data_IF_419943986584
#
_entry.id   IF_419943986584
#
_cell.length_a   1.000
_cell.length_b   1.000
_cell.length_c   1.000
_cell.angle_alpha   90.00
_cell.angle_beta   90.00
_cell.angle_gamma   90.00
#
_symmetry.space_group_name_H-M   'P 1'
#
loop_
_entity.id
_entity.type
_entity.pdbx_description
1 polymer ?
#
# COMPACT_ATOMS: atom_id res chain seq x y z
N UNK A 1 4.39 -7.32 38.47
CA UNK A 1 3.58 -7.33 36.60
C UNK A 1 4.24 -6.16 35.94
N UNK A 2 5.83 -5.96 36.16
CA UNK A 2 6.09 -4.24 35.73
C UNK A 2 6.24 -4.10 34.17
N UNK A 3 6.61 -5.50 33.58
CA UNK A 3 6.75 -5.30 31.95
C UNK A 3 5.41 -4.97 31.19
N UNK A 4 4.27 -5.68 31.62
CA UNK A 4 2.83 -5.79 31.18
C UNK A 4 2.95 -3.60 31.41
N UNK A 5 2.77 -3.18 32.54
CA UNK A 5 2.19 -1.85 32.60
C UNK A 5 3.16 -1.03 31.38
N UNK A 6 4.93 -1.45 31.40
CA UNK A 6 5.39 -0.72 30.92
C UNK A 6 5.16 -0.50 29.16
N UNK A 7 4.84 -1.63 28.92
CA UNK A 7 4.11 -1.99 27.34
C UNK A 7 2.54 -1.48 27.16
N UNK A 8 1.68 -1.62 27.63
CA UNK A 8 0.53 -0.89 27.96
C UNK A 8 0.56 0.89 28.10
N UNK A 9 1.71 1.22 28.95
CA UNK A 9 1.77 2.80 29.05
C UNK A 9 2.54 2.71 27.13
N UNK A 10 3.24 2.21 26.95
CA UNK A 10 3.68 2.62 25.72
C UNK A 10 2.47 2.48 24.48
N UNK A 11 1.90 1.35 24.48
CA UNK A 11 0.73 1.66 23.52
C UNK A 11 -0.51 2.09 23.31
N UNK A 12 -0.88 3.35 24.46
CA UNK A 12 -1.51 4.49 24.92
C UNK A 12 -0.88 5.43 24.35
N UNK A 13 0.59 5.26 24.38
CA UNK A 13 1.23 6.93 24.16
C UNK A 13 1.35 6.88 22.06
N UNK A 14 1.29 5.63 21.72
CA UNK A 14 1.33 5.21 20.26
C UNK A 14 0.18 5.70 19.59
N UNK A 15 -1.23 5.27 20.35
CA UNK A 15 -2.40 5.68 19.94
C UNK A 15 -2.66 6.92 20.13
N UNK A 16 -2.23 8.08 20.75
CA UNK A 16 -2.22 9.34 20.64
C UNK A 16 -1.91 9.75 20.12
N UNK A 17 -0.31 9.05 19.38
CA UNK A 17 0.65 9.64 17.91
C UNK A 17 -0.67 9.81 17.00
N UNK A 18 -0.81 8.15 16.95
CA UNK A 18 -2.14 8.05 15.51
C UNK A 18 -2.94 9.29 15.46
N UNK A 19 -3.85 9.12 16.67
CA UNK A 19 -4.77 9.97 16.68
C UNK A 19 -4.78 11.37 16.43
N UNK A 20 -3.43 11.92 16.84
CA UNK A 20 -2.49 13.01 16.07
C UNK A 20 -2.71 13.28 14.81
N UNK A 21 -2.12 11.78 14.47
CA UNK A 21 -2.43 12.10 12.79
C UNK A 21 -3.40 12.63 11.69
N UNK A 22 -5.07 11.42 13.01
CA UNK A 22 -5.86 11.40 11.76
C UNK A 22 -6.30 12.92 11.84
N UNK A 23 -6.33 13.37 13.54
CA UNK A 23 -6.63 15.21 13.77
C UNK A 23 -6.11 15.94 12.43
N UNK A 24 -5.15 16.21 11.93
CA UNK A 24 -4.53 16.43 10.27
C UNK A 24 -4.74 15.58 9.21
N UNK A 25 -5.95 15.40 9.32
CA UNK A 25 -6.37 14.16 7.95
C UNK A 25 -5.46 12.96 7.03
N UNK A 26 -4.43 12.58 8.10
CA UNK A 26 -3.62 11.81 7.12
C UNK A 26 -4.77 10.39 7.50
N UNK A 27 -4.52 9.98 6.24
CA UNK A 27 -5.33 8.27 6.29
C UNK A 27 -4.73 7.49 6.24
N UNK A 28 -3.30 6.96 6.16
CA UNK A 28 -2.76 6.20 5.65
C UNK A 28 -1.27 6.18 6.22
N UNK A 29 -0.88 4.85 6.78
CA UNK A 29 0.47 4.68 7.96
C UNK A 29 1.70 5.39 6.73
N UNK A 30 2.69 5.74 7.42
CA UNK A 30 3.65 6.88 6.82
C UNK A 30 4.64 5.57 5.79
N UNK A 31 4.58 4.06 6.25
CA UNK A 31 5.18 3.00 5.43
C UNK A 31 3.95 2.93 4.04
N UNK A 32 3.08 2.83 3.88
CA UNK A 32 2.38 2.63 2.76
C UNK A 32 2.20 4.20 2.01
N UNK A 33 2.49 5.51 2.57
CA UNK A 33 2.80 6.54 2.42
C UNK A 33 3.56 6.69 1.30
N UNK A 34 5.12 5.97 1.90
CA UNK A 34 6.13 6.29 1.18
C UNK A 34 5.94 4.56 0.04
N UNK A 35 6.07 3.96 0.12
CA UNK A 35 5.38 2.77 -0.70
C UNK A 35 4.62 3.09 -1.87
N UNK A 36 3.56 4.03 -1.61
CA UNK A 36 3.05 4.72 -3.19
C UNK A 36 3.57 5.53 -3.78
N UNK A 37 4.37 6.67 -2.64
CA UNK A 37 5.44 7.47 -3.39
C UNK A 37 6.33 6.68 -4.31
N UNK A 38 6.94 5.59 -3.49
CA UNK A 38 7.87 4.80 -4.56
C UNK A 38 7.49 4.40 -5.73
N UNK A 39 5.81 3.61 -5.99
CA UNK A 39 5.63 3.23 -6.90
C UNK A 39 5.13 4.21 -8.03
N UNK A 40 4.62 5.53 -7.33
CA UNK A 40 3.80 6.92 -8.28
C UNK A 40 5.46 6.98 -9.00
N UNK A 41 6.83 7.43 -8.49
CA UNK A 41 8.21 7.52 -9.50
C UNK A 41 8.15 7.12 -10.13
N UNK A 42 7.84 5.40 -10.51
CA UNK A 42 8.43 4.83 -11.26
C UNK A 42 7.10 4.68 -12.45
N UNK A 43 5.84 5.24 -12.65
CA UNK A 43 5.08 5.14 -13.34
C UNK A 43 5.43 5.00 -15.22
N UNK A 44 6.62 6.26 -15.12
CA UNK A 44 7.01 6.95 -16.36
C UNK A 44 8.12 5.34 -16.86
N UNK A 45 8.33 4.83 -16.08
CA UNK A 45 9.39 4.01 -16.35
C UNK A 45 8.56 2.37 -17.21
N UNK A 46 6.94 2.13 -16.81
CA UNK A 46 6.05 1.00 -17.38
C UNK A 46 4.85 2.18 -18.19
N UNK A 47 4.48 0.82 -18.86
CA UNK A 47 3.06 1.29 -20.44
C UNK A 47 2.70 -0.39 -20.39
N UNK A 48 1.47 0.29 -20.26
CA UNK A 48 0.74 -0.62 -20.82
C UNK A 48 0.94 -1.52 -22.31
N UNK A 49 1.21 -2.88 -22.46
CA UNK A 49 0.99 -3.22 -23.78
C UNK A 49 -0.30 -3.57 -24.22
N UNK A 50 -0.49 -4.61 -23.41
CA UNK A 50 -2.05 -5.37 -23.79
C UNK A 50 -3.12 -5.11 -22.68
N UNK A 51 -4.34 -5.16 -22.73
CA UNK A 51 -5.16 -4.67 -21.78
C UNK A 51 -6.43 -5.98 -22.57
N UNK A 52 -6.83 -6.71 -21.52
CA UNK A 52 -8.59 -7.64 -22.30
C UNK A 52 -8.77 -6.91 -21.44
N UNK A 53 -10.24 -5.94 -21.38
CA UNK A 53 -11.34 -5.17 -20.77
C UNK A 53 -12.52 -6.37 -20.00
N UNK A 54 -12.75 -7.84 -20.68
CA UNK A 54 -13.50 -8.96 -20.07
C UNK A 54 -12.88 -9.35 -18.78
N UNK A 55 -11.92 -9.49 -19.05
CA UNK A 55 -10.96 -9.91 -17.73
C UNK A 55 -10.39 -9.16 -16.81
N UNK A 56 -10.33 -8.01 -17.15
CA UNK A 56 -9.15 -6.68 -16.26
C UNK A 56 -7.88 -7.00 -16.51
N UNK A 57 -7.15 -7.92 -17.10
CA UNK A 57 -6.29 -8.40 -17.53
C UNK A 57 -5.33 -7.65 -18.08
N UNK A 58 -4.07 -7.13 -17.47
CA UNK A 58 -3.26 -6.44 -18.20
C UNK A 58 -1.96 -6.85 -18.72
N UNK A 59 -0.61 -6.70 -19.72
CA UNK A 59 0.57 -6.97 -19.60
C UNK A 59 1.20 -5.46 -19.49
N UNK A 60 1.88 -5.37 -18.48
CA UNK A 60 2.83 -4.26 -18.48
C UNK A 60 4.14 -3.99 -18.66
N UNK A 61 4.61 -3.65 -19.18
CA UNK A 61 6.27 -3.52 -20.03
C UNK A 61 6.57 -2.75 -18.75
N UNK A 62 7.79 -2.96 -18.30
CA UNK A 62 8.72 -2.41 -17.74
C UNK A 62 10.54 -2.21 -18.43
N UNK A 63 10.31 -0.64 -18.86
CA UNK A 63 11.33 -0.30 -19.19
C UNK A 63 12.46 0.25 -18.52
N UNK A 64 13.71 -0.52 -18.41
CA UNK A 64 14.81 -1.14 -17.47
C UNK A 64 15.82 -0.41 -17.94
N UNK A 65 15.64 0.93 -17.54
CA UNK A 65 17.19 2.13 -18.57
C UNK A 65 18.32 1.69 -17.21
N UNK A 66 19.60 0.78 -17.56
CA UNK A 66 20.46 0.35 -16.91
C UNK A 66 21.43 1.21 -18.31
N UNK A 67 21.45 2.27 -18.62
CA UNK A 67 21.86 3.32 -19.18
C UNK A 67 22.69 2.51 -20.73
N UNK A 68 22.34 1.41 -20.85
CA UNK A 68 23.50 0.92 -22.17
C UNK A 68 22.97 -0.40 -23.09
N UNK A 69 21.79 -1.08 -22.66
CA UNK A 69 21.17 -1.63 -23.69
C UNK A 69 19.87 -1.50 -23.10
N UNK A 70 18.85 -1.39 -23.70
CA UNK A 70 17.37 -1.11 -23.17
C UNK A 70 16.58 -2.63 -23.37
N UNK A 71 16.57 -3.16 -22.07
CA UNK A 71 15.59 -4.48 -21.67
C UNK A 71 14.48 -4.00 -21.54
N UNK A 72 13.21 -4.78 -22.10
CA UNK A 72 12.17 -4.68 -21.09
C UNK A 72 11.59 -6.25 -20.86
N UNK A 73 10.84 -6.22 -19.85
CA UNK A 73 10.11 -7.03 -19.11
C UNK A 73 8.70 -7.10 -19.48
N UNK A 74 7.87 -7.98 -19.37
CA UNK A 74 6.45 -7.94 -19.49
C UNK A 74 6.35 -8.03 -17.82
N UNK A 75 5.05 -7.74 -17.38
CA UNK A 75 4.91 -8.36 -16.19
C UNK A 75 2.65 -8.57 -16.27
N UNK A 76 2.32 -9.84 -15.77
CA UNK A 76 0.96 -9.42 -16.33
C UNK A 76 0.20 -8.92 -14.77
N UNK A 77 -0.67 -8.53 -14.77
CA UNK A 77 -1.62 -7.84 -13.31
C UNK A 77 -2.71 -8.63 -14.23
N UNK A 78 -3.30 -8.71 -12.71
CA UNK A 78 -5.26 -8.84 -12.46
C UNK A 78 -5.76 -8.25 -11.47
N UNK A 79 -6.34 -7.52 -12.02
CA UNK A 79 -6.49 -6.35 -10.94
C UNK A 79 -7.69 -6.46 -9.95
N UNK A 80 -8.70 -7.48 -10.78
CA UNK A 80 -9.83 -8.48 -10.04
C UNK A 80 -9.13 -9.34 -8.54
N UNK A 81 -8.28 -9.99 -9.14
CA UNK A 81 -7.84 -11.34 -8.36
C UNK A 81 -6.73 -10.77 -7.18
N UNK A 82 -6.20 -9.52 -7.28
CA UNK A 82 -5.34 -8.56 -6.83
C UNK A 82 -3.73 -9.05 -6.96
N UNK A 83 -4.02 -9.47 -8.12
CA UNK A 83 -2.51 -10.09 -8.66
C UNK A 83 -1.59 -9.53 -9.69
N UNK A 84 -0.64 -9.77 -9.29
CA UNK A 84 0.64 -9.33 -10.12
C UNK A 84 1.96 -10.29 -10.11
N UNK A 85 2.52 -9.96 -11.34
CA UNK A 85 3.89 -11.14 -11.40
C UNK A 85 5.21 -10.93 -10.26
N UNK A 86 5.04 -9.34 -10.22
CA UNK A 86 5.99 -8.81 -9.25
C UNK A 86 6.13 -9.43 -7.75
N UNK A 87 4.62 -10.15 -7.28
CA UNK A 87 4.20 -10.50 -6.37
C UNK A 87 4.09 -9.88 -5.39
N UNK A 88 4.53 -8.44 -5.33
CA UNK A 88 4.43 -7.37 -4.25
C UNK A 88 2.76 -6.62 -3.58
N UNK A 89 2.30 -7.09 -4.85
CA UNK A 89 0.29 -6.84 -4.39
C UNK A 89 -0.14 -7.66 -3.83
N UNK A 90 0.01 -9.13 -3.79
CA UNK A 90 -0.48 -10.50 -3.45
C UNK A 90 0.14 -10.28 -1.53
N UNK A 91 1.21 -10.02 -1.86
CA UNK A 91 2.23 -10.62 -0.51
C UNK A 91 1.93 -8.94 0.30
N UNK A 92 1.89 -7.63 0.16
CA UNK A 92 1.60 -6.67 0.61
C UNK A 92 0.36 -6.32 0.82
N UNK A 93 -0.34 -6.98 0.07
CA UNK A 93 -1.93 -6.12 0.03
C UNK A 93 -2.12 -4.97 -0.22
N UNK A 94 -1.34 -4.61 -1.13
CA UNK A 94 -0.89 -3.11 -1.93
C UNK A 94 -0.70 -2.98 -3.86
N UNK A 95 -1.29 -1.58 -3.98
CA UNK A 95 -0.68 -1.92 -4.95
C UNK A 95 1.05 -1.77 -5.84
N UNK A 96 1.32 -2.18 -6.61
CA UNK A 96 2.84 -2.40 -7.36
C UNK A 96 2.59 -0.72 -8.37
N UNK A 97 3.69 -1.09 -8.43
CA UNK A 97 3.76 0.57 -10.03
C UNK A 97 3.13 -0.37 -10.91
N UNK A 98 3.14 -1.48 -11.47
CA UNK A 98 2.53 -2.17 -12.17
C UNK A 98 1.25 -2.29 -11.95
N UNK A 99 0.56 -2.05 -10.47
CA UNK A 99 -0.92 -1.98 -10.71
C UNK A 99 -1.17 -0.62 -10.59
N UNK A 100 -0.50 0.34 -10.30
CA UNK A 100 -0.59 1.93 -10.50
C UNK A 100 -1.21 1.85 -11.87
N UNK A 101 0.25 1.53 -12.88
CA UNK A 101 -0.76 1.46 -14.32
C UNK A 101 -1.29 1.00 -14.84
N UNK A 102 -1.88 0.35 -14.46
CA UNK A 102 -3.01 -0.74 -14.92
C UNK A 102 -4.48 -0.28 -14.60
N UNK A 103 -4.24 0.82 -13.21
CA UNK A 103 -5.51 1.31 -12.67
C UNK A 103 -5.22 3.06 -13.59
N UNK A 104 -4.40 3.28 -13.64
CA UNK A 104 -4.17 4.79 -14.17
C UNK A 104 -5.06 4.71 -15.57
N UNK A 105 -4.55 3.31 -16.47
CA UNK A 105 -5.18 3.14 -17.93
C UNK A 105 -6.74 2.70 -18.04
N UNK A 106 -7.47 2.77 -16.57
CA UNK A 106 -8.66 2.07 -17.02
C UNK A 106 -9.11 2.97 -15.95
N UNK A 107 -9.13 4.34 -15.89
CA UNK A 107 -8.97 5.25 -14.58
C UNK A 107 -9.79 4.45 -13.32
N UNK A 108 -9.38 4.25 -13.02
CA UNK A 108 -9.78 3.54 -11.70
C UNK A 108 -8.76 3.56 -10.69
N UNK A 109 -9.34 4.36 -9.13
CA UNK A 109 -8.43 4.93 -7.93
C UNK A 109 -7.68 3.92 -7.65
N UNK A 110 -6.55 3.22 -7.55
CA UNK A 110 -5.57 2.13 -7.14
C UNK A 110 -5.51 2.65 -6.19
N UNK A 111 -5.86 3.55 -4.77
CA UNK A 111 -6.22 3.32 -3.55
C UNK A 111 -7.31 2.40 -3.03
N UNK A 112 -8.05 1.83 -3.96
CA UNK A 112 -9.21 0.64 -3.32
C UNK A 112 -8.66 -0.23 -3.06
N UNK A 113 -7.02 -0.35 -3.63
CA UNK A 113 -6.32 -2.03 -3.54
C UNK A 113 -5.77 -2.02 -2.31
N UNK A 114 -5.32 -1.33 -1.46
CA UNK A 114 -4.93 -0.69 -0.15
C UNK A 114 -5.73 -1.22 0.95
N UNK A 115 -5.16 -2.27 1.59
CA UNK A 115 -5.58 -3.03 2.93
C UNK A 115 -5.93 -2.14 4.04
N UNK A 116 -7.01 -2.46 4.55
CA UNK A 116 -7.64 -1.45 5.32
C UNK A 116 -6.56 -1.36 6.91
N UNK A 117 -5.87 -2.33 7.40
CA UNK A 117 -4.70 -2.87 7.81
C UNK A 117 -3.51 -1.39 8.21
N UNK A 118 -3.32 -0.88 7.11
CA UNK A 118 -2.39 0.87 6.59
C UNK A 118 -3.21 1.57 6.96
N UNK A 119 -4.65 2.00 7.01
CA UNK A 119 -5.19 2.86 7.44
C UNK A 119 -4.88 3.24 9.10
N UNK A 120 -4.63 4.62 9.07
CA UNK A 120 -4.40 5.31 10.85
C UNK A 120 -5.60 5.16 11.15
N UNK A 121 -6.93 5.02 10.74
CA UNK A 121 -8.38 4.72 11.38
C UNK A 121 -8.29 3.33 12.02
N UNK A 122 -8.14 2.35 11.35
CA UNK A 122 -7.64 0.99 11.83
C UNK A 122 -6.71 1.14 12.82
N UNK A 123 -5.56 1.38 12.64
CA UNK A 123 -4.55 1.38 14.08
C UNK A 123 -4.65 2.14 15.08
N UNK A 124 -5.55 3.21 15.04
CA UNK A 124 -6.04 3.61 16.52
C UNK A 124 -7.12 3.36 16.71
N UNK A 125 -8.34 2.45 16.24
CA UNK A 125 -9.16 1.87 16.37
C UNK A 125 -8.45 0.13 17.34
N UNK A 126 -7.40 -0.40 16.64
CA UNK A 126 -6.78 -1.37 17.62
C UNK A 126 -5.90 -0.86 18.97
N UNK A 127 -5.49 0.43 18.99
CA UNK A 127 -4.59 1.34 19.95
C UNK A 127 -5.53 1.17 21.15
N UNK A 128 -6.62 1.93 20.47
CA UNK A 128 -8.02 2.38 21.90
C UNK A 128 -8.66 1.50 22.40
N UNK A 129 -8.79 0.05 21.47
CA UNK A 129 -9.60 -1.41 22.36
C UNK A 129 -8.88 -2.19 22.91
N UNK A 130 -7.84 -2.50 22.50
CA UNK A 130 -6.81 -3.28 23.56
C UNK A 130 -5.86 -2.76 24.21
N UNK A 131 -5.42 -1.38 24.65
CA UNK A 131 -4.78 -0.72 25.79
C UNK A 131 -5.47 0.69 26.27
N UNK A 132 -6.04 0.43 27.55
CA UNK A 132 -6.28 0.92 27.75
C UNK A 132 -6.10 1.87 29.70
N UNK A 133 -6.20 2.54 30.26
CA UNK A 133 -5.82 3.45 31.75
C UNK A 133 -5.56 1.89 32.60
N UNK A 134 -4.80 1.44 33.02
CA UNK A 134 -5.09 0.47 34.05
C UNK A 134 -5.11 0.83 35.30
N UNK A 135 -5.92 0.61 35.93
CA UNK A 135 -6.59 1.12 37.39
C UNK A 135 -5.21 0.85 38.62
N UNK A 136 -5.16 1.86 39.08
CA UNK A 136 -4.19 1.53 40.28
C UNK A 136 -4.28 0.20 41.37
#
# INVERSE_FOLDING_TARGET
>A
MLTYKRCNSLFIQRGKEVDAKLKVDEVYTKIINRAMRDAESKVNSHHVFEFDRCSTHFLVQETINLRKRRHTKNFTIRLHDKWCDYKKFQKLHMPCSHVVVACKHVHHNYKSYIDQVYTLKYVSNVYNELFGKLSN
#
